data_IF_424002404600
#
_entry.id   IF_424002404600
#
_cell.length_a   1.000
_cell.length_b   1.000
_cell.length_c   1.000
_cell.angle_alpha   90.00
_cell.angle_beta   90.00
_cell.angle_gamma   90.00
#
_symmetry.space_group_name_H-M   'P 1'
#
loop_
_entity.id
_entity.type
_entity.pdbx_description
1 polymer ?
#
# COMPACT_ATOMS: atom_id res chain seq x y z
N UNK A 1 12.50 1.82 25.48
CA UNK A 1 11.07 1.18 25.61
C UNK A 1 10.44 0.83 24.50
N UNK A 2 10.39 -0.68 23.76
CA UNK A 2 9.69 -1.05 22.90
C UNK A 2 8.10 -0.70 23.13
N UNK A 3 7.52 -0.02 21.79
CA UNK A 3 6.12 0.28 21.88
C UNK A 3 5.48 -1.49 22.35
N UNK A 4 4.88 -1.28 23.42
CA UNK A 4 3.81 -2.41 23.57
C UNK A 4 2.80 -2.90 22.30
N UNK A 5 2.72 -4.04 22.39
CA UNK A 5 1.61 -4.41 21.00
C UNK A 5 0.12 -3.96 21.22
N UNK A 6 -0.78 -3.54 20.35
CA UNK A 6 -2.00 -3.29 20.63
C UNK A 6 -2.75 -4.02 21.34
N UNK A 7 -2.77 -5.45 21.23
CA UNK A 7 -3.04 -6.83 22.16
C UNK A 7 -3.13 -6.22 23.46
N UNK A 8 -1.55 -6.19 23.74
CA UNK A 8 -1.33 -6.21 25.36
C UNK A 8 -1.73 -4.78 25.83
N UNK A 9 -2.09 -3.96 25.14
CA UNK A 9 -2.81 -2.27 26.02
C UNK A 9 -4.17 -2.46 26.15
N UNK A 10 -4.78 -3.26 24.83
CA UNK A 10 -6.28 -3.98 24.99
C UNK A 10 -6.44 -4.93 26.06
N UNK A 11 -5.37 -5.82 26.41
CA UNK A 11 -5.44 -6.68 27.84
C UNK A 11 -5.79 -5.94 29.17
N UNK A 12 -4.59 -4.85 28.97
CA UNK A 12 -3.99 -4.27 29.93
C UNK A 12 -5.46 -2.92 30.14
N UNK A 13 -6.27 -2.48 29.56
CA UNK A 13 -7.55 -1.61 29.81
C UNK A 13 -8.35 -2.58 29.83
N UNK A 14 -8.62 -3.74 29.57
CA UNK A 14 -9.84 -4.98 29.86
C UNK A 14 -9.39 -5.15 31.36
N UNK A 15 -8.23 -5.29 32.03
CA UNK A 15 -7.89 -5.67 33.10
C UNK A 15 -8.22 -4.48 34.38
N UNK A 16 -7.86 -3.53 33.96
CA UNK A 16 -8.01 -2.57 34.56
C UNK A 16 -9.69 -1.73 34.80
N UNK A 17 -10.50 -2.35 33.53
CA UNK A 17 -12.18 -2.26 33.80
C UNK A 17 -12.25 -3.07 34.09
N UNK A 18 -12.00 -4.34 34.56
CA UNK A 18 -12.44 -5.21 35.67
C UNK A 18 -12.41 -5.00 37.19
N UNK A 19 -10.61 -4.44 36.91
CA UNK A 19 -10.39 -4.34 38.85
C UNK A 19 -11.57 -3.08 39.35
N UNK A 20 -11.60 -2.18 38.25
CA UNK A 20 -12.88 -0.73 38.35
C UNK A 20 -14.04 -1.53 38.59
N UNK A 21 -14.66 -2.04 38.32
CA UNK A 21 -16.26 -2.85 38.05
C UNK A 21 -16.04 -3.17 39.50
N UNK A 22 -15.01 -4.31 39.87
CA UNK A 22 -14.90 -5.04 41.16
C UNK A 22 -15.11 -4.39 42.39
N UNK A 23 -14.18 -2.94 41.89
CA UNK A 23 -14.05 -1.87 43.33
C UNK A 23 -15.42 -0.97 43.49
N UNK A 24 -16.17 -0.73 42.65
CA UNK A 24 -17.05 0.15 42.68
C UNK A 24 -18.43 -0.68 42.91
N UNK A 25 -18.69 -1.82 41.93
CA UNK A 25 -19.49 -2.62 42.12
C UNK A 25 -19.72 -3.86 42.35
N UNK A 26 -19.30 -3.98 43.57
CA UNK A 26 -18.89 -5.68 43.84
C UNK A 26 -20.26 -6.54 43.42
N UNK A 27 -19.86 -7.71 43.13
CA UNK A 27 -20.80 -8.74 42.75
C UNK A 27 -22.01 -8.96 44.50
N UNK A 28 -23.05 -9.59 44.49
CA UNK A 28 -23.94 -9.25 45.31
C UNK A 28 -23.69 -10.59 45.84
N UNK A 29 -23.77 -11.42 45.15
CA UNK A 29 -23.29 -13.08 45.55
C UNK A 29 -22.32 -13.60 44.54
N UNK A 30 -22.06 -14.84 44.92
CA UNK A 30 -20.83 -16.26 44.50
C UNK A 30 -21.41 -16.41 42.77
N UNK A 31 -22.80 -16.37 42.96
CA UNK A 31 -23.37 -17.09 41.57
C UNK A 31 -22.93 -15.38 40.26
N UNK A 32 -23.25 -14.59 40.74
CA UNK A 32 -23.09 -13.82 39.35
C UNK A 32 -21.61 -13.15 39.32
N UNK A 33 -20.56 -13.14 40.91
CA UNK A 33 -19.60 -13.59 40.43
C UNK A 33 -18.76 -14.31 39.73
N UNK A 34 -19.18 -15.83 39.63
CA UNK A 34 -18.80 -17.06 38.69
C UNK A 34 -18.90 -16.65 37.66
N UNK A 35 -20.19 -16.06 36.98
CA UNK A 35 -21.08 -16.14 35.73
C UNK A 35 -20.02 -14.70 35.14
N UNK A 36 -19.79 -13.68 35.88
CA UNK A 36 -18.62 -12.53 35.59
C UNK A 36 -17.63 -13.01 35.05
N UNK A 37 -16.79 -13.85 35.98
CA UNK A 37 -14.96 -14.12 35.84
C UNK A 37 -15.52 -15.32 34.91
N UNK A 38 -16.13 -16.17 34.39
CA UNK A 38 -16.27 -16.95 32.86
C UNK A 38 -16.01 -15.68 32.07
N UNK A 39 -16.86 -15.08 32.01
CA UNK A 39 -17.04 -13.78 30.58
C UNK A 39 -16.33 -13.03 30.30
N UNK A 40 -15.55 -12.84 31.62
CA UNK A 40 -13.94 -11.90 31.51
C UNK A 40 -13.11 -13.04 31.15
N UNK A 41 -13.01 -14.17 31.47
CA UNK A 41 -11.59 -14.96 30.95
C UNK A 41 -11.80 -15.24 29.57
N UNK A 42 -13.54 -16.25 29.34
CA UNK A 42 -13.86 -16.12 27.16
C UNK A 42 -13.33 -14.96 26.85
N UNK A 43 -13.45 -13.60 27.07
CA UNK A 43 -13.03 -12.38 26.67
C UNK A 43 -11.46 -12.24 26.53
N UNK A 44 -10.86 -12.78 27.33
CA UNK A 44 -9.29 -12.53 27.49
C UNK A 44 -8.65 -13.69 26.50
N UNK A 45 -9.47 -14.69 26.56
CA UNK A 45 -9.35 -15.73 25.65
C UNK A 45 -9.72 -15.24 23.89
N UNK A 46 -10.13 -14.94 24.12
CA UNK A 46 -11.01 -14.40 22.55
C UNK A 46 -10.13 -13.11 22.10
N UNK A 47 -9.24 -12.28 22.94
CA UNK A 47 -8.54 -11.38 22.88
C UNK A 47 -7.17 -11.79 22.59
N UNK A 48 -6.64 -13.15 23.08
CA UNK A 48 -5.17 -13.42 22.69
C UNK A 48 -5.06 -14.48 21.59
N UNK A 49 -6.20 -14.93 21.68
CA UNK A 49 -6.64 -16.04 20.31
C UNK A 49 -7.04 -15.28 19.00
N UNK A 50 -7.68 -14.35 18.94
CA UNK A 50 -8.21 -13.73 17.68
C UNK A 50 -6.60 -12.95 16.76
N UNK A 51 -6.83 -13.57 15.57
CA UNK A 51 -5.53 -13.02 14.54
C UNK A 51 -6.38 -11.17 14.90
N UNK A 52 -6.70 -10.84 14.10
CA UNK A 52 -6.82 -9.27 14.39
C UNK A 52 -7.80 -8.82 14.99
N UNK A 53 -8.02 -7.66 15.88
CA UNK A 53 -8.65 -6.83 16.95
C UNK A 53 -9.24 -5.76 15.89
N UNK A 54 -9.22 -5.86 14.43
CA UNK A 54 -10.29 -5.06 14.48
C UNK A 54 -10.64 -5.85 13.04
N UNK A 55 -12.16 -5.64 12.59
CA UNK A 55 -12.64 -5.77 11.16
C UNK A 55 -11.48 -5.94 10.07
N UNK A 56 -11.39 -7.05 9.16
CA UNK A 56 -11.09 -6.43 8.02
C UNK A 56 -11.43 -5.52 6.81
N UNK A 57 -11.50 -4.37 6.76
CA UNK A 57 -12.04 -3.84 5.34
C UNK A 57 -11.57 -4.16 4.17
N UNK A 58 -12.06 -4.79 3.15
CA UNK A 58 -10.99 -5.03 1.76
C UNK A 58 -11.03 -3.57 1.46
N UNK A 59 -9.37 -3.75 0.58
CA UNK A 59 -9.01 -2.86 0.29
C UNK A 59 -9.96 -2.82 -1.26
N UNK A 60 -9.77 -1.89 -2.15
CA UNK A 60 -10.40 -1.69 -2.87
C UNK A 60 -9.18 -1.72 -4.19
N UNK A 61 -9.23 -2.75 -4.57
CA UNK A 61 -7.61 -2.99 -5.98
C UNK A 61 -7.81 -2.36 -7.24
N UNK A 62 -6.90 -1.20 -7.52
CA UNK A 62 -7.02 -0.72 -8.94
C UNK A 62 -5.32 -0.26 -9.04
N UNK A 63 -4.76 -0.55 -10.31
CA UNK A 63 -3.56 -0.60 -10.83
C UNK A 63 -3.47 1.53 -10.72
N UNK A 64 -4.14 2.12 -10.76
CA UNK A 64 -4.43 3.51 -10.60
C UNK A 64 -4.43 4.22 -9.38
N UNK A 65 -4.23 5.78 -9.81
CA UNK A 65 -4.04 6.57 -8.88
C UNK A 65 -5.09 7.14 -8.46
N UNK A 66 -6.45 7.39 -9.25
CA UNK A 66 -7.61 7.28 -9.22
C UNK A 66 -8.00 6.85 -7.58
N UNK A 67 -7.61 5.75 -7.18
CA UNK A 67 -7.86 5.21 -5.74
C UNK A 67 -8.23 6.15 -4.50
N UNK A 68 -7.22 7.46 -4.79
CA UNK A 68 -6.94 8.64 -3.68
C UNK A 68 -8.88 9.09 -3.95
N UNK A 69 -9.23 9.10 -4.56
CA UNK A 69 -10.32 9.92 -5.10
C UNK A 69 -11.46 8.85 -3.87
N UNK A 70 -11.36 7.92 -4.52
CA UNK A 70 -12.19 7.10 -3.48
C UNK A 70 -11.92 6.94 -1.85
N UNK A 71 -10.93 7.09 -1.80
CA UNK A 71 -10.51 7.15 0.06
C UNK A 71 -10.94 8.51 0.86
N UNK A 72 -10.82 9.64 -0.82
CA UNK A 72 -11.07 11.33 -0.02
C UNK A 72 -12.43 10.79 0.18
N UNK A 73 -13.50 10.12 -0.39
CA UNK A 73 -15.30 9.64 0.04
C UNK A 73 -15.18 9.57 1.46
N UNK A 74 -14.80 8.56 2.03
CA UNK A 74 -14.88 7.86 3.61
C UNK A 74 -13.87 8.33 4.18
N UNK A 75 -14.85 8.63 5.84
CA UNK A 75 -13.54 9.19 6.88
C UNK A 75 -12.34 7.98 7.36
N UNK A 76 -13.13 6.84 6.86
CA UNK A 76 -12.12 5.40 7.44
C UNK A 76 -11.01 4.98 6.46
N UNK A 77 -10.87 5.51 5.39
CA UNK A 77 -10.07 5.98 4.13
C UNK A 77 -9.16 7.01 4.22
N UNK A 78 -9.80 7.92 4.56
CA UNK A 78 -8.57 8.94 4.75
C UNK A 78 -7.44 9.03 5.31
N UNK A 79 -6.86 7.61 6.26
CA UNK A 79 -5.23 7.90 6.17
C UNK A 79 -4.88 7.00 5.08
N UNK A 80 -5.46 6.81 3.56
CA UNK A 80 -5.11 6.35 2.93
C UNK A 80 -4.42 7.40 1.86
N UNK A 81 -5.50 8.03 1.63
CA UNK A 81 -5.41 9.40 1.03
C UNK A 81 -3.90 10.27 1.43
N UNK A 82 -3.85 10.02 3.05
CA UNK A 82 -3.06 10.72 3.41
C UNK A 82 -1.64 10.21 3.44
N UNK A 83 -1.23 8.12 3.11
CA UNK A 83 -0.21 7.78 3.05
C UNK A 83 -0.16 7.64 1.13
N UNK A 84 -0.86 8.26 0.75
CA UNK A 84 -0.66 7.85 -0.98
C UNK A 84 -0.12 9.41 -1.16
N UNK A 85 -1.02 10.53 -1.16
CA UNK A 85 -0.41 11.68 -1.26
C UNK A 85 0.19 12.49 -0.55
N UNK A 86 0.38 12.06 0.72
CA UNK A 86 1.08 13.15 1.61
C UNK A 86 0.12 13.99 2.49
N UNK A 87 -1.19 14.54 2.05
CA UNK A 87 -1.60 15.48 2.44
C UNK A 87 -2.56 15.24 2.60
N UNK A 88 -3.63 15.40 3.53
CA UNK A 88 -5.25 15.48 3.67
C UNK A 88 -5.73 16.01 2.04
N UNK A 89 -7.48 15.14 2.39
CA UNK A 89 -8.02 15.61 0.76
C UNK A 89 -8.13 17.34 0.71
N UNK A 90 -8.62 17.78 1.98
CA UNK A 90 -8.83 19.30 2.28
C UNK A 90 -7.37 20.36 1.60
N UNK A 91 -6.18 19.75 2.10
CA UNK A 91 -4.95 20.67 1.81
C UNK A 91 -4.93 20.48 0.05
N UNK A 92 -4.76 18.76 -0.47
CA UNK A 92 -4.95 18.67 -1.52
C UNK A 92 -5.59 19.57 -2.46
N UNK A 93 -7.21 19.95 -2.27
CA UNK A 93 -8.26 20.45 -2.60
C UNK A 93 -7.88 22.19 -2.72
N UNK A 94 -7.23 22.79 -1.51
CA UNK A 94 -6.96 23.65 -1.41
C UNK A 94 -5.74 24.38 -2.93
N UNK A 95 -4.53 22.92 -2.69
CA UNK A 95 -3.63 23.16 -3.60
C UNK A 95 -4.02 23.31 -4.84
N UNK A 96 -4.59 22.49 -5.56
CA UNK A 96 -5.47 22.43 -6.51
C UNK A 96 -6.27 23.83 -7.04
N UNK A 97 -7.06 24.24 -6.28
CA UNK A 97 -7.32 25.48 -6.59
C UNK A 97 -6.25 26.92 -6.69
N UNK A 98 -5.84 26.82 -6.19
CA UNK A 98 -4.27 27.63 -6.07
C UNK A 98 -4.09 27.59 -7.54
N UNK A 99 -3.90 26.20 -7.92
CA UNK A 99 -3.35 25.99 -9.37
C UNK A 99 -3.67 25.97 -10.50
N UNK A 100 -5.05 25.41 -10.37
CA UNK A 100 -5.69 24.59 -11.69
C UNK A 100 -5.80 26.41 -12.43
N UNK A 101 -5.81 27.55 -12.21
CA UNK A 101 -5.94 28.54 -13.43
C UNK A 101 -4.75 29.28 -13.43
N UNK A 102 -3.65 28.30 -13.59
CA UNK A 102 -2.46 28.73 -13.60
C UNK A 102 -1.95 28.50 -15.37
N UNK A 103 -1.59 29.65 -15.90
CA UNK A 103 -1.09 29.55 -17.49
C UNK A 103 -0.13 28.62 -18.39
N UNK A 104 0.78 27.58 -16.72
CA UNK A 104 1.61 26.80 -16.97
C UNK A 104 0.98 25.63 -17.41
N UNK A 105 -0.23 25.19 -17.10
CA UNK A 105 -0.90 24.19 -16.82
C UNK A 105 -1.96 24.56 -18.30
N UNK A 106 -1.74 25.66 -19.51
CA UNK A 106 -2.56 25.92 -20.43
C UNK A 106 -1.97 25.18 -21.49
N UNK A 107 -2.25 23.69 -21.87
CA UNK A 107 -1.35 23.11 -23.58
C UNK A 107 -1.90 23.96 -24.67
N UNK A 108 -0.82 24.42 -25.37
CA UNK A 108 -1.08 24.93 -26.67
C UNK A 108 -0.85 23.83 -27.73
N UNK A 109 -1.22 22.59 -27.57
CA UNK A 109 -0.94 21.62 -28.71
C UNK A 109 -2.20 21.20 -29.10
N UNK A 110 -2.58 19.99 -30.05
CA UNK A 110 -3.50 20.06 -30.84
C UNK A 110 -4.18 18.58 -29.58
N UNK A 111 -3.26 17.84 -28.86
CA UNK A 111 -3.64 16.87 -27.89
C UNK A 111 -4.14 17.12 -26.54
N UNK A 112 -5.34 16.31 -25.67
CA UNK A 112 -6.31 16.95 -24.67
C UNK A 112 -5.09 16.79 -23.77
N UNK A 113 -4.93 17.22 -22.96
CA UNK A 113 -4.12 17.97 -21.81
C UNK A 113 -4.90 17.51 -20.56
N UNK A 114 -3.96 16.43 -19.74
CA UNK A 114 -4.42 15.83 -18.63
C UNK A 114 -4.93 16.99 -17.23
N UNK A 115 -5.69 16.80 -16.50
CA UNK A 115 -6.77 17.40 -15.75
C UNK A 115 -5.57 17.82 -14.86
N UNK A 116 -5.35 18.87 -14.59
CA UNK A 116 -4.47 19.21 -13.47
C UNK A 116 -4.20 19.25 -12.28
N UNK A 117 -5.45 18.76 -11.80
CA UNK A 117 -5.76 17.68 -10.78
C UNK A 117 -5.21 16.31 -11.07
N UNK A 118 -5.04 15.83 -11.93
CA UNK A 118 -4.45 14.15 -12.26
C UNK A 118 -3.37 14.50 -11.96
N UNK A 119 -2.13 15.56 -12.64
CA UNK A 119 -1.17 16.28 -12.76
C UNK A 119 -0.84 16.52 -11.04
N UNK A 120 -1.54 17.22 -10.98
CA UNK A 120 -1.02 16.89 -9.15
C UNK A 120 -0.85 16.48 -8.22
N UNK A 121 -1.94 15.18 -8.40
CA UNK A 121 -1.79 14.17 -7.65
C UNK A 121 -0.35 13.26 -7.98
N UNK A 122 -0.15 13.37 -8.97
CA UNK A 122 1.08 12.18 -9.66
C UNK A 122 2.04 12.89 -9.25
N UNK A 123 2.44 14.16 -9.20
CA UNK A 123 3.67 14.85 -8.74
C UNK A 123 3.57 14.58 -7.01
N UNK A 124 2.60 15.11 -6.55
CA UNK A 124 2.49 14.58 -4.81
C UNK A 124 2.79 12.99 -4.38
N UNK A 125 2.25 12.31 -5.53
CA UNK A 125 2.82 11.13 -5.16
C UNK A 125 4.12 9.49 -5.42
N UNK A 126 4.73 11.01 -6.35
CA UNK A 126 5.62 10.60 -7.23
C UNK A 126 6.85 11.61 -6.08
N UNK A 127 6.36 12.72 -5.05
CA UNK A 127 7.56 13.78 -4.43
C UNK A 127 7.33 12.78 -3.42
N UNK A 128 6.46 12.21 -2.58
CA UNK A 128 5.95 11.57 -1.86
C UNK A 128 6.82 10.21 -1.30
N UNK A 129 7.67 9.99 -2.04
CA UNK A 129 8.68 8.79 -2.13
C UNK A 129 9.38 8.42 -2.09
N UNK A 130 10.50 7.87 -1.27
CA UNK A 130 11.36 7.64 -1.10
C UNK A 130 11.77 5.84 -0.54
N UNK A 131 12.84 5.53 -1.62
CA UNK A 131 12.67 3.72 -2.08
C UNK A 131 11.93 3.39 -2.18
N UNK A 132 11.81 2.27 -3.22
CA UNK A 132 11.64 1.14 -4.06
C UNK A 132 9.85 0.93 -4.01
N UNK A 133 9.29 2.03 -3.40
CA UNK A 133 7.99 1.85 -3.46
C UNK A 133 7.11 0.53 -3.28
N UNK A 134 8.10 -0.57 -2.21
CA UNK A 134 7.28 -1.55 -2.00
C UNK A 134 6.61 -1.73 -0.55
N UNK A 135 6.18 -0.33 -0.13
CA UNK A 135 5.54 -0.46 1.39
C UNK A 135 4.09 -1.10 1.29
N UNK A 136 3.53 -1.56 2.37
CA UNK A 136 2.56 -2.50 2.34
C UNK A 136 0.91 -1.49 1.40
N UNK A 137 1.18 -0.09 2.07
CA UNK A 137 0.38 0.62 1.89
C UNK A 137 0.32 1.06 -0.12
N UNK A 138 1.34 1.10 -0.99
CA UNK A 138 1.76 1.11 -2.02
C UNK A 138 1.76 -0.24 -2.66
N UNK A 139 1.62 -1.61 -2.01
CA UNK A 139 1.39 -2.62 -2.83
C UNK A 139 -0.16 -3.30 -2.71
N UNK A 140 -0.63 -3.55 -1.52
CA UNK A 140 -1.65 -3.82 -1.09
C UNK A 140 -3.01 -2.84 -2.02
N UNK A 141 -3.20 -1.98 -2.52
CA UNK A 141 -3.92 -2.06 -3.35
C UNK A 141 -3.54 -2.00 -4.91
N UNK A 142 -2.66 -2.75 -5.55
CA UNK A 142 -2.34 -3.32 -6.55
C UNK A 142 -3.06 -4.78 -6.92
N UNK A 143 -3.47 -4.13 -8.27
CA UNK A 143 -4.66 -5.09 -9.06
C UNK A 143 -3.80 -6.32 -9.71
N UNK A 144 -4.20 -7.40 -9.09
CA UNK A 144 -3.05 -8.14 -9.93
C UNK A 144 -3.36 -8.95 -11.10
N UNK A 145 -2.71 -9.20 -12.69
CA UNK A 145 -3.20 -8.95 -13.41
C UNK A 145 -4.27 -10.59 -13.77
N UNK A 146 -5.01 -10.75 -14.83
CA UNK A 146 -5.68 -11.70 -15.04
C UNK A 146 -5.26 -12.97 -15.93
N UNK A 147 -5.20 -13.84 -15.57
CA UNK A 147 -4.60 -15.46 -16.40
C UNK A 147 -4.47 -14.49 -18.09
N UNK A 148 -5.61 -14.07 -18.18
CA UNK A 148 -5.39 -14.03 -19.62
C UNK A 148 -4.53 -12.23 -20.00
N UNK A 149 -4.40 -11.72 -19.01
CA UNK A 149 -3.63 -10.42 -19.30
C UNK A 149 -2.32 -10.63 -19.16
N UNK A 150 -1.97 -11.77 -18.24
CA UNK A 150 -0.81 -12.33 -18.09
C UNK A 150 -0.22 -13.24 -19.30
N UNK A 151 -0.75 -13.86 -19.62
CA UNK A 151 -0.89 -14.47 -21.02
C UNK A 151 -0.87 -13.42 -22.42
N UNK A 152 -0.79 -12.43 -22.67
CA UNK A 152 -0.82 -11.35 -23.38
C UNK A 152 0.54 -10.83 -23.19
N UNK A 153 0.86 -10.54 -22.42
CA UNK A 153 2.19 -10.32 -21.49
C UNK A 153 3.32 -11.11 -22.17
N UNK A 154 2.78 -11.98 -22.18
CA UNK A 154 4.06 -13.14 -21.74
C UNK A 154 4.36 -13.60 -23.31
N UNK A 155 3.65 -13.67 -24.17
CA UNK A 155 3.68 -13.52 -25.78
C UNK A 155 4.39 -12.54 -26.49
N UNK A 156 3.87 -11.34 -25.95
CA UNK A 156 5.18 -10.21 -25.98
C UNK A 156 6.13 -9.96 -25.66
N UNK A 157 6.81 -10.51 -24.39
CA UNK A 157 8.08 -10.72 -23.98
C UNK A 157 8.67 -11.53 -24.97
N UNK A 158 8.30 -12.73 -25.39
CA UNK A 158 8.69 -13.54 -25.83
C UNK A 158 8.90 -13.46 -27.46
N UNK A 159 8.21 -12.70 -28.07
CA UNK A 159 8.18 -11.73 -29.17
C UNK A 159 9.49 -11.26 -29.55
N UNK A 160 9.31 -10.01 -28.29
CA UNK A 160 10.37 -9.16 -28.24
C UNK A 160 11.95 -9.84 -27.97
N UNK A 161 11.72 -10.56 -26.94
CA UNK A 161 12.94 -10.89 -26.43
C UNK A 161 13.30 -12.01 -27.46
N UNK A 162 12.85 -12.84 -28.45
CA UNK A 162 12.95 -14.32 -28.99
C UNK A 162 13.39 -15.25 -27.98
N UNK A 163 13.59 -15.29 -26.48
CA UNK A 163 13.69 -16.26 -26.30
C UNK A 163 12.38 -16.79 -25.11
N UNK A 164 12.18 -18.00 -25.51
CA UNK A 164 11.04 -18.79 -25.01
C UNK A 164 11.12 -18.90 -23.52
N UNK A 165 12.13 -19.23 -22.66
CA UNK A 165 12.54 -19.40 -21.36
C UNK A 165 12.39 -17.59 -20.65
N UNK A 166 12.10 -16.72 -21.42
CA UNK A 166 11.51 -15.57 -20.35
C UNK A 166 10.09 -15.28 -20.32
N UNK A 167 9.52 -16.13 -21.47
CA UNK A 167 7.28 -16.15 -21.29
C UNK A 167 7.59 -16.39 -19.62
N UNK A 168 7.81 -17.38 -19.46
CA UNK A 168 7.54 -17.44 -17.35
C UNK A 168 7.77 -16.32 -16.77
N UNK A 169 8.36 -15.33 -17.04
CA UNK A 169 9.00 -14.51 -16.47
C UNK A 169 8.71 -14.21 -14.81
N UNK A 170 9.49 -13.75 -13.99
CA UNK A 170 9.30 -14.02 -12.34
C UNK A 170 8.13 -12.77 -12.26
N UNK A 171 6.43 -12.86 -12.85
CA UNK A 171 5.66 -11.53 -12.20
C UNK A 171 5.20 -12.23 -10.80
N UNK A 172 6.08 -11.61 -9.79
CA UNK A 172 5.67 -11.44 -8.37
C UNK A 172 5.77 -10.08 -7.92
N UNK A 173 4.90 -9.42 -8.04
CA UNK A 173 4.71 -8.41 -6.73
C UNK A 173 5.01 -8.30 -5.31
N UNK A 174 6.24 -9.61 -5.31
CA UNK A 174 7.04 -9.95 -3.93
C UNK A 174 8.40 -9.48 -4.64
N UNK A 175 8.73 -8.56 -3.65
CA UNK A 175 10.33 -8.12 -3.64
C UNK A 175 11.39 -8.91 -3.85
N UNK A 176 11.19 -9.67 -5.03
CA UNK A 176 12.28 -10.91 -5.33
C UNK A 176 13.55 -10.27 -5.90
N UNK A 177 14.12 -10.73 -5.14
CA UNK A 177 16.05 -10.29 -5.60
C UNK A 177 15.85 -11.12 -6.23
N UNK A 178 16.83 -10.80 -7.52
CA UNK A 178 17.22 -11.46 -8.64
C UNK A 178 19.05 -11.45 -8.25
N UNK A 179 19.15 -12.61 -8.00
CA UNK A 179 20.68 -13.13 -7.47
C UNK A 179 21.38 -12.76 -9.01
N UNK A 180 22.59 -12.39 -8.73
CA UNK A 180 23.01 -11.77 -9.67
C UNK A 180 24.75 -13.13 -9.62
N UNK A 181 24.70 -13.14 -10.72
CA UNK A 181 25.83 -14.38 -10.61
C UNK A 181 27.44 -13.87 -10.65
N UNK A 182 27.61 -12.71 -10.94
CA UNK A 182 28.66 -11.01 -10.20
C UNK A 182 28.72 -10.17 -9.73
N UNK A 183 29.47 -9.87 -9.17
CA UNK A 183 29.28 -8.03 -8.56
C UNK A 183 29.05 -7.38 -9.94
N UNK A 184 28.38 -6.46 -9.82
CA UNK A 184 27.74 -5.37 -10.78
C UNK A 184 29.61 -4.44 -11.40
N UNK A 185 29.99 -4.30 -11.70
CA UNK A 185 30.73 -3.36 -12.65
C UNK A 185 30.94 -1.79 -11.67
N UNK A 186 29.69 -1.34 -11.78
CA UNK A 186 29.15 0.37 -11.39
C UNK A 186 28.28 -0.35 -10.02
N UNK A 187 28.74 0.86 -8.74
CA UNK A 187 28.00 0.87 -7.64
C UNK A 187 27.35 -0.60 -7.16
N UNK A 188 28.81 -1.73 -7.71
CA UNK A 188 28.24 -3.43 -6.83
C UNK A 188 27.77 -3.37 -5.47
N UNK A 189 28.43 -2.62 -4.07
CA UNK A 189 28.26 -2.72 -2.99
C UNK A 189 26.97 -2.44 -2.77
N UNK A 190 25.73 -1.34 -3.48
CA UNK A 190 24.68 -1.14 -3.12
C UNK A 190 23.67 -2.37 -3.56
N UNK A 191 23.77 -3.18 -4.58
CA UNK A 191 23.74 -4.81 -4.42
C UNK A 191 24.18 -5.49 -3.46
N UNK A 192 24.91 -6.10 -2.84
CA UNK A 192 25.44 -7.31 -2.05
C UNK A 192 24.34 -6.99 -0.67
N UNK A 193 23.26 -8.06 -1.39
CA UNK A 193 22.55 -8.51 -0.57
C UNK A 193 22.59 -8.83 1.49
N UNK A 194 21.66 -8.69 2.16
CA UNK A 194 21.90 -9.30 3.80
C UNK A 194 21.91 -10.44 3.50
N UNK A 195 21.87 -11.32 2.39
CA UNK A 195 21.67 -12.99 2.63
C UNK A 195 23.17 -13.60 1.90
N UNK A 196 23.90 -11.96 2.16
CA UNK A 196 25.81 -12.50 1.26
C UNK A 196 25.37 -12.73 -0.09
N UNK A 197 25.03 -12.31 -0.89
CA UNK A 197 24.66 -12.53 -2.27
C UNK A 197 24.39 -11.14 -3.07
N UNK A 198 25.36 -11.09 -4.19
CA UNK A 198 24.61 -9.91 -5.17
C UNK A 198 23.15 -9.98 -5.38
N UNK A 199 22.13 -9.13 -5.21
CA UNK A 199 21.26 -9.12 -5.64
C UNK A 199 20.41 -7.92 -6.13
N UNK A 200 19.74 -8.03 -7.38
CA UNK A 200 18.79 -6.56 -8.30
C UNK A 200 17.67 -6.87 -7.46
N UNK A 201 17.34 -5.66 -6.47
CA UNK A 201 15.79 -5.86 -6.21
C UNK A 201 14.89 -5.08 -7.69
N UNK A 202 14.37 -5.92 -8.00
CA UNK A 202 13.21 -5.58 -9.12
C UNK A 202 11.83 -5.33 -8.63
N UNK A 203 11.73 -4.46 -8.46
CA UNK A 203 10.25 -4.19 -7.94
C UNK A 203 9.72 -3.39 -10.10
N UNK A 204 9.14 -4.63 -10.74
CA UNK A 204 7.85 -4.13 -11.83
C UNK A 204 6.48 -3.82 -11.10
N UNK A 205 6.68 -2.64 -10.44
CA UNK A 205 5.19 -2.32 -10.35
C UNK A 205 4.57 -2.25 -11.75
N UNK A 206 3.54 -2.43 -12.18
CA UNK A 206 2.60 -2.33 -12.82
C UNK A 206 1.91 -1.23 -12.29
N UNK A 207 2.56 -0.05 -13.12
CA UNK A 207 1.85 1.41 -12.80
C UNK A 207 1.00 1.34 -14.32
N UNK A 208 0.46 0.56 -14.36
CA UNK A 208 -0.84 0.45 -15.91
C UNK A 208 -1.36 1.46 -16.60
N UNK A 209 -0.75 2.72 -15.94
CA UNK A 209 -1.58 4.16 -16.67
C UNK A 209 -0.51 4.88 -16.88
N UNK A 210 0.44 4.74 -16.19
CA UNK A 210 1.80 6.01 -16.40
C UNK A 210 2.70 5.33 -17.41
N UNK A 211 3.33 4.64 -18.22
CA UNK A 211 3.92 4.04 -18.83
C UNK A 211 3.49 4.39 -20.25
N UNK A 212 1.78 3.88 -20.44
CA UNK A 212 1.27 4.33 -21.99
C UNK A 212 1.67 5.98 -22.68
N UNK A 213 1.23 6.81 -21.32
CA UNK A 213 1.87 8.23 -21.81
C UNK A 213 3.06 8.25 -22.18
N UNK A 214 4.06 7.66 -21.40
CA UNK A 214 5.73 7.97 -21.42
C UNK A 214 6.24 7.59 -23.22
N UNK A 215 5.61 6.27 -23.23
CA UNK A 215 5.86 5.10 -24.39
C UNK A 215 5.68 5.96 -25.51
N UNK A 216 4.37 6.83 -26.19
CA UNK A 216 3.81 7.81 -26.99
C UNK A 216 4.30 8.84 -27.33
N UNK A 217 4.86 9.29 -26.02
CA UNK A 217 5.65 10.69 -26.33
C UNK A 217 7.39 10.23 -26.71
N UNK A 218 7.95 9.33 -26.53
CA UNK A 218 9.23 8.93 -26.86
C UNK A 218 9.49 8.14 -28.43
N UNK A 219 8.04 7.32 -28.36
CA UNK A 219 8.03 6.92 -30.23
C UNK A 219 7.92 8.10 -31.28
N UNK A 220 7.29 9.14 -30.74
CA UNK A 220 7.36 10.47 -31.78
C UNK A 220 8.96 11.15 -32.00
N UNK A 221 9.70 10.25 -33.15
CA UNK A 221 10.82 10.88 -33.86
C UNK A 221 11.46 9.48 -34.67
#
# INVERSE_FOLDING_TARGET
MGKSSRRRRLLLSFQHYVILRDLISPPEDYEVYSQLLLSDLVLCFRILNTRYLSARTRIPKSGNLHLAWHYAQSPQDLDRFVQMLRVTPDTFQHLLNLINDHPIFVSHSNNSQTPVETQLAVLLYRAGRYGNGSSVPDVAPIRKPTTGEREVEKCWVEAETGCPSMRDGWLTGDGTLVVLYQKPGKDGEAYFSRKMNYALNVLVSFLLLLISCEVDVFAGH
#
